data_IF_462500395171
#
_entry.id   IF_462500395171
#
_cell.length_a   1.000
_cell.length_b   1.000
_cell.length_c   1.000
_cell.angle_alpha   90.00
_cell.angle_beta   90.00
_cell.angle_gamma   90.00
#
_symmetry.space_group_name_H-M   'P 1'
#
loop_
_entity.id
_entity.type
_entity.pdbx_description
1 polymer ?
#
# COMPACT_ATOMS: atom_id res chain seq x y z
N UNK A 1 13.46 -27.96 -29.81
CA UNK A 1 13.23 -27.00 -29.73
C UNK A 1 11.33 -26.69 -28.86
N UNK A 2 11.60 -27.65 -27.48
CA UNK A 2 10.70 -27.18 -26.34
C UNK A 2 11.05 -26.81 -25.52
N UNK A 3 12.65 -26.58 -24.95
CA UNK A 3 13.15 -25.75 -23.53
C UNK A 3 13.89 -24.05 -23.88
N UNK A 4 13.41 -23.81 -24.73
CA UNK A 4 13.70 -22.45 -25.41
C UNK A 4 12.21 -21.53 -25.27
N UNK A 5 10.92 -22.16 -25.30
CA UNK A 5 9.75 -21.33 -25.17
C UNK A 5 9.57 -20.81 -23.61
N UNK A 6 9.83 -21.57 -23.06
CA UNK A 6 9.68 -21.39 -21.65
C UNK A 6 10.38 -20.32 -20.69
N UNK A 7 11.62 -19.82 -21.60
CA UNK A 7 12.30 -18.94 -21.18
C UNK A 7 12.10 -17.48 -21.42
N UNK A 8 10.47 -16.85 -22.03
CA UNK A 8 10.26 -15.49 -22.13
C UNK A 8 9.38 -15.33 -21.08
N UNK A 9 9.39 -16.29 -19.97
CA UNK A 9 8.24 -15.82 -18.85
C UNK A 9 9.10 -15.40 -16.97
N UNK A 10 10.36 -15.13 -17.22
CA UNK A 10 11.15 -14.44 -16.09
C UNK A 10 11.59 -13.29 -16.39
N UNK A 11 11.39 -12.17 -16.91
CA UNK A 11 11.66 -11.15 -17.26
C UNK A 11 11.78 -10.03 -15.65
N UNK A 12 12.09 -10.35 -14.95
CA UNK A 12 12.50 -9.43 -14.11
C UNK A 12 12.86 -8.38 -14.23
N UNK A 13 12.17 -7.28 -13.84
CA UNK A 13 12.00 -6.42 -13.80
C UNK A 13 13.03 -5.24 -12.57
N UNK A 14 14.11 -5.18 -12.70
CA UNK A 14 15.35 -4.87 -11.96
C UNK A 14 14.12 -3.15 -11.81
N UNK A 15 14.39 -2.46 -10.36
CA UNK A 15 13.24 -1.48 -9.73
C UNK A 15 11.65 -1.27 -9.80
N UNK A 16 11.08 -2.16 -10.72
CA UNK A 16 9.96 -2.03 -10.40
C UNK A 16 9.12 -2.05 -9.26
N UNK A 17 9.37 -2.62 -8.06
CA UNK A 17 9.46 -2.33 -6.74
C UNK A 17 8.81 -0.69 -6.27
N UNK A 18 9.94 -0.28 -6.95
CA UNK A 18 10.61 1.35 -6.45
C UNK A 18 9.65 2.28 -7.29
N UNK A 19 9.46 1.97 -8.61
CA UNK A 19 8.48 2.39 -9.05
C UNK A 19 7.04 2.77 -8.76
N UNK A 20 6.47 1.36 -8.52
CA UNK A 20 5.61 1.56 -8.42
C UNK A 20 5.10 1.58 -6.56
N UNK A 21 6.38 1.94 -5.81
CA UNK A 21 6.31 2.81 -4.60
C UNK A 21 6.40 4.16 -4.93
N UNK A 22 7.47 4.71 -6.00
CA UNK A 22 7.25 6.07 -6.51
C UNK A 22 5.75 6.50 -6.96
N UNK A 23 4.79 5.89 -7.82
CA UNK A 23 3.53 6.03 -8.33
C UNK A 23 2.61 5.75 -7.13
N UNK A 24 2.55 5.19 -5.96
CA UNK A 24 1.95 5.11 -4.75
C UNK A 24 2.04 6.40 -4.07
N UNK A 25 3.54 6.65 -4.23
CA UNK A 25 3.61 7.89 -3.19
C UNK A 25 3.47 9.26 -3.82
N UNK A 26 3.44 9.39 -5.48
CA UNK A 26 2.62 10.17 -6.12
C UNK A 26 1.25 10.41 -6.01
N UNK A 27 0.66 9.00 -6.11
CA UNK A 27 -0.87 9.23 -6.20
C UNK A 27 -1.18 9.64 -4.25
N UNK A 28 -0.77 9.39 -3.45
CA UNK A 28 -0.96 9.86 -1.98
C UNK A 28 -0.90 11.78 -1.90
N UNK A 29 0.34 12.15 -2.54
CA UNK A 29 0.39 13.79 -2.65
C UNK A 29 -0.84 14.42 -3.32
N UNK A 30 -0.80 14.15 -4.22
CA UNK A 30 -2.17 13.81 -4.92
C UNK A 30 -3.76 13.37 -4.82
N UNK A 31 -3.30 13.17 -3.62
CA UNK A 31 -5.15 12.62 -2.99
C UNK A 31 -6.31 12.14 -3.78
N UNK A 32 -5.29 10.92 -4.39
CA UNK A 32 -5.89 10.13 -5.80
C UNK A 32 -5.77 8.60 -4.83
N UNK A 33 -6.89 8.15 -4.95
CA UNK A 33 -7.31 6.56 -4.71
C UNK A 33 -7.15 5.91 -3.21
N UNK A 34 -6.56 7.30 -2.34
CA UNK A 34 -6.44 6.91 -0.98
C UNK A 34 -8.32 6.62 -0.44
N UNK A 35 -8.07 5.85 0.31
CA UNK A 35 -9.54 5.02 0.81
C UNK A 35 -9.24 5.13 2.23
N UNK A 36 -8.11 5.72 3.07
CA UNK A 36 -7.78 5.75 4.59
C UNK A 36 -7.02 7.12 4.67
N UNK A 37 -7.59 7.48 5.79
CA UNK A 37 -6.82 9.00 6.73
C UNK A 37 -6.31 8.37 8.29
N UNK A 38 -5.40 8.44 8.32
CA UNK A 38 -4.44 8.68 9.64
C UNK A 38 -4.80 10.05 10.23
N UNK A 39 -4.93 10.05 11.82
CA UNK A 39 -5.12 11.30 12.18
C UNK A 39 -3.84 11.23 13.51
N UNK A 40 -2.80 11.34 13.24
CA UNK A 40 -2.09 11.49 14.48
C UNK A 40 -1.90 13.16 14.86
N UNK A 41 -1.68 13.05 16.17
CA UNK A 41 -1.60 14.49 16.99
C UNK A 41 -2.52 15.59 16.29
N UNK A 42 -3.90 15.41 15.76
CA UNK A 42 -4.55 16.27 15.26
C UNK A 42 -4.39 15.93 14.05
N UNK A 43 -3.02 16.30 13.52
CA UNK A 43 -2.56 16.20 11.91
C UNK A 43 -3.47 14.84 11.06
N UNK A 44 -3.54 15.38 10.16
CA UNK A 44 -4.49 14.23 8.82
C UNK A 44 -3.77 13.90 7.88
N UNK A 45 -3.42 12.65 7.50
CA UNK A 45 -2.19 11.76 6.78
C UNK A 45 -3.35 10.87 5.68
N UNK A 46 -3.69 11.36 4.75
CA UNK A 46 -4.30 10.12 3.25
C UNK A 46 -3.22 8.84 3.05
N UNK A 47 -3.16 7.99 3.13
CA UNK A 47 -2.64 6.68 2.89
C UNK A 47 -3.56 5.52 1.58
N UNK A 48 -3.30 4.62 1.42
CA UNK A 48 -3.64 3.20 0.74
C UNK A 48 -3.51 2.53 1.92
N UNK A 49 -4.53 1.51 2.36
CA UNK A 49 -4.97 0.99 3.01
C UNK A 49 -4.26 -0.60 2.59
N UNK A 50 -4.00 -1.02 1.58
CA UNK A 50 -3.83 -1.94 0.74
C UNK A 50 -1.82 -1.88 1.04
N UNK A 51 -1.31 -0.78 0.62
CA UNK A 51 -0.03 -0.45 1.35
C UNK A 51 0.27 -0.19 2.62
N UNK A 52 -0.91 0.16 3.71
CA UNK A 52 -0.28 0.08 5.01
C UNK A 52 -0.38 -1.56 5.47
N UNK A 53 -1.79 -2.23 5.30
CA UNK A 53 -1.81 -3.60 5.53
C UNK A 53 -0.56 -4.74 4.93
N UNK A 54 0.20 -4.24 3.70
CA UNK A 54 1.24 -5.15 3.36
C UNK A 54 2.90 -4.40 4.46
N UNK A 55 3.09 -3.32 5.41
CA UNK A 55 3.38 -2.96 6.30
C UNK A 55 3.32 -3.42 7.67
N UNK A 56 3.97 -4.10 8.15
CA UNK A 56 4.26 -5.68 9.29
C UNK A 56 3.49 -4.45 10.98
N UNK A 57 3.74 -3.07 10.27
CA UNK A 57 3.18 -2.40 12.24
C UNK A 57 1.32 -2.20 11.62
N UNK A 58 1.05 -2.22 10.54
CA UNK A 58 -0.40 -1.99 10.49
C UNK A 58 -1.06 -3.28 10.20
N UNK A 59 -0.52 -4.58 9.39
CA UNK A 59 -1.32 -5.61 9.25
C UNK A 59 -2.02 -6.06 10.32
N UNK A 60 -1.95 -6.10 11.34
CA UNK A 60 -3.01 -6.17 12.89
C UNK A 60 -3.92 -5.45 12.88
N UNK A 61 -3.80 -3.84 12.81
CA UNK A 61 -5.03 -3.03 12.49
C UNK A 61 -5.80 -3.71 11.47
N UNK A 62 -5.30 -4.06 10.01
CA UNK A 62 -6.44 -3.98 9.46
C UNK A 62 -7.16 -5.81 9.13
N UNK A 63 -6.46 -6.44 9.62
CA UNK A 63 -6.87 -8.44 9.92
C UNK A 63 -7.80 -8.90 10.50
N UNK A 64 -8.47 -7.96 11.74
CA UNK A 64 -9.60 -8.37 12.39
C UNK A 64 -10.64 -7.73 11.93
N UNK A 65 -11.50 -8.91 11.46
CA UNK A 65 -12.70 -8.50 11.00
C UNK A 65 -13.97 -7.70 12.21
N UNK A 66 -14.23 -7.02 12.41
CA UNK A 66 -15.31 -6.27 12.92
C UNK A 66 -14.52 -5.04 13.79
N UNK A 67 -13.42 -4.61 13.71
CA UNK A 67 -13.80 -3.07 14.00
C UNK A 67 -14.16 -2.45 12.50
N UNK A 68 -15.12 -1.76 12.42
CA UNK A 68 -15.20 -0.86 11.69
C UNK A 68 -14.21 0.25 12.35
N UNK A 69 -13.42 0.52 11.82
CA UNK A 69 -11.96 1.42 11.55
C UNK A 69 -12.64 2.96 11.19
N UNK A 70 -13.11 3.33 12.88
CA UNK A 70 -13.62 4.79 12.52
C UNK A 70 -12.62 5.42 11.52
N UNK A 71 -13.20 6.45 10.54
CA UNK A 71 -11.99 6.58 9.46
C UNK A 71 -11.27 7.83 9.84
N UNK A 72 -10.49 7.90 11.18
CA UNK A 72 -10.24 8.66 11.70
C UNK A 72 -9.28 8.05 13.18
N UNK A 73 -8.54 6.98 12.59
CA UNK A 73 -7.29 6.38 13.57
C UNK A 73 -6.54 7.81 14.03
N UNK A 74 -6.89 8.27 15.91
CA UNK A 74 -6.25 8.58 16.86
C UNK A 74 -5.13 7.41 16.80
N UNK A 75 -3.78 7.97 15.56
CA UNK A 75 -2.82 6.73 16.84
C UNK A 75 -2.25 8.10 17.91
N UNK A 76 -2.65 7.86 19.24
CA UNK A 76 -1.98 8.55 20.62
C UNK A 76 -0.39 8.66 20.55
#
# INVERSE_FOLDING_TARGET
>A
MEAEEMMEFLQEFPEHHKMILDRLNEQREQDRFTDITLIVDGHHFKAHKAFLAACRFFITVFSSPGHVLPQIFSIL
#
